data_IF_388878163056
#
_entry.id   IF_388878163056
#
_cell.length_a   1.000
_cell.length_b   1.000
_cell.length_c   1.000
_cell.angle_alpha   90.00
_cell.angle_beta   90.00
_cell.angle_gamma   90.00
#
_symmetry.space_group_name_H-M   'P 1'
#
loop_
_entity.id
_entity.type
_entity.pdbx_description
1 polymer ?
#
# COMPACT_ATOMS: atom_id res chain seq x y z
N UNK A 1 10.14 -16.19 4.91
CA UNK A 1 8.77 -16.07 4.94
C UNK A 1 8.24 -14.97 4.90
N UNK A 2 6.94 -14.74 3.85
CA UNK A 2 6.46 -13.28 4.52
C UNK A 2 5.71 -13.21 5.48
N UNK A 3 5.49 -12.19 6.62
CA UNK A 3 3.94 -11.77 7.48
C UNK A 3 3.18 -11.57 7.03
N UNK A 4 2.37 -11.24 5.56
CA UNK A 4 1.43 -11.28 5.03
C UNK A 4 1.57 -11.20 3.17
N UNK A 5 0.99 -12.01 2.84
CA UNK A 5 1.12 -12.06 1.35
C UNK A 5 -0.48 -11.97 0.99
N UNK A 6 -0.70 -11.62 -0.16
CA UNK A 6 -2.27 -11.41 -1.10
C UNK A 6 -2.57 -10.21 -1.79
N UNK A 7 -3.66 -10.30 -1.84
CA UNK A 7 -4.30 -9.40 -3.41
C UNK A 7 -5.05 -8.25 -3.10
N UNK A 8 -4.72 -7.18 -3.56
CA UNK A 8 -5.40 -5.50 -3.32
C UNK A 8 -6.07 -5.31 -4.23
N UNK A 9 -7.34 -5.69 -4.41
CA UNK A 9 -8.64 -5.05 -5.29
C UNK A 9 -8.21 -3.66 -5.58
N UNK A 10 -8.38 -2.87 -6.74
CA UNK A 10 -8.32 -1.45 -7.14
C UNK A 10 -9.95 -0.74 -6.95
N UNK A 11 -10.93 -2.05 -6.73
CA UNK A 11 -12.31 -1.81 -6.31
C UNK A 11 -12.55 -1.94 -5.02
N UNK A 12 -11.27 -1.59 -4.12
CA UNK A 12 -11.70 -1.89 -2.75
C UNK A 12 -11.53 -0.56 -1.85
N UNK A 13 -12.66 0.29 -1.63
CA UNK A 13 -12.39 1.84 -1.45
C UNK A 13 -11.75 1.68 0.00
N UNK A 14 -12.01 0.73 0.65
CA UNK A 14 -11.76 0.75 2.12
C UNK A 14 -10.57 1.00 2.27
N UNK A 15 -9.72 -0.19 0.86
CA UNK A 15 -8.75 -1.17 1.03
C UNK A 15 -8.69 -2.42 1.66
N UNK A 16 -7.81 -3.03 1.65
CA UNK A 16 -7.37 -4.54 2.21
C UNK A 16 -6.49 -4.45 3.51
N UNK A 17 -7.46 -5.22 4.72
CA UNK A 17 -7.06 -5.09 5.68
C UNK A 17 -6.19 -6.36 5.77
N UNK A 18 -4.83 -6.25 6.43
CA UNK A 18 -3.78 -7.63 6.68
C UNK A 18 -3.62 -8.20 7.68
N UNK A 19 -4.47 -7.84 9.13
CA UNK A 19 -4.47 -8.11 9.98
C UNK A 19 -2.63 -7.86 10.86
N UNK A 20 -1.66 -7.38 9.71
CA UNK A 20 -0.72 -7.14 11.09
C UNK A 20 -0.99 -5.55 11.47
N UNK A 21 -0.81 -6.02 13.02
CA UNK A 21 -0.71 -4.44 13.73
C UNK A 21 0.50 -4.20 14.10
N UNK A 22 0.93 -2.98 13.86
CA UNK A 22 2.23 -2.43 13.55
C UNK A 22 2.06 -1.45 14.89
N UNK A 23 3.25 -1.28 15.20
CA UNK A 23 3.83 -0.24 16.14
C UNK A 23 5.11 1.12 15.83
N UNK A 24 5.01 2.13 16.27
CA UNK A 24 5.39 3.51 15.78
C UNK A 24 7.21 2.61 16.33
N UNK A 25 7.96 2.47 15.25
CA UNK A 25 9.29 2.69 15.13
C UNK A 25 9.57 0.96 14.44
N UNK A 26 8.22 0.04 14.47
CA UNK A 26 8.71 -0.99 13.49
C UNK A 26 9.21 -1.25 12.19
N UNK A 27 9.65 -1.47 11.54
CA UNK A 27 10.40 -1.71 10.12
C UNK A 27 9.72 -2.92 9.30
N UNK A 28 9.43 -1.90 8.25
CA UNK A 28 8.95 -2.87 7.12
C UNK A 28 9.32 -2.91 5.47
N UNK A 29 9.25 -4.11 4.58
CA UNK A 29 9.71 -4.11 3.60
C UNK A 29 7.78 -4.49 2.82
N UNK A 30 7.86 -4.03 2.08
CA UNK A 30 6.80 -4.18 0.49
C UNK A 30 7.10 -4.55 -0.54
N UNK A 31 7.13 -5.15 -1.46
CA UNK A 31 6.87 -5.56 -2.63
C UNK A 31 5.84 -5.30 -3.27
N UNK A 32 5.21 -5.00 -5.01
CA UNK A 32 3.96 -4.97 -5.38
C UNK A 32 3.64 -5.28 -6.64
N UNK A 33 3.66 -6.07 -7.13
CA UNK A 33 3.52 -6.39 -8.65
C UNK A 33 2.06 -6.59 -9.02
N UNK A 34 1.73 -6.82 -10.36
CA UNK A 34 1.03 -6.41 -11.34
C UNK A 34 0.21 -5.47 -11.89
N UNK A 35 -1.11 -4.90 -12.57
CA UNK A 35 -1.55 -4.37 -12.98
C UNK A 35 -2.87 -3.55 -12.63
N UNK A 36 -3.50 -3.22 -12.36
CA UNK A 36 -4.77 -2.41 -12.63
C UNK A 36 -5.87 -1.38 -13.28
N UNK A 37 -7.16 -1.56 -13.46
CA UNK A 37 -7.70 -0.53 -13.83
C UNK A 37 -8.26 0.44 -12.98
N UNK A 38 -8.15 1.55 -13.63
CA UNK A 38 -8.58 2.90 -12.61
C UNK A 38 -10.07 3.43 -13.51
N UNK A 39 -10.54 2.88 -14.31
CA UNK A 39 -11.22 2.85 -15.35
C UNK A 39 -11.60 1.87 -16.41
N UNK A 40 -12.62 2.51 -17.17
CA UNK A 40 -12.90 1.66 -18.35
C UNK A 40 -12.66 1.67 -19.96
N UNK A 41 -11.68 2.95 -20.05
CA UNK A 41 -11.19 3.28 -21.22
C UNK A 41 -9.57 2.23 -21.05
N UNK A 42 -8.99 2.07 -22.16
CA UNK A 42 -8.07 1.10 -22.64
C UNK A 42 -6.77 1.53 -21.97
N UNK A 43 -6.92 3.01 -21.65
CA UNK A 43 -5.62 3.97 -21.08
C UNK A 43 -5.56 3.92 -19.77
N UNK A 44 -6.48 3.04 -19.08
CA UNK A 44 -6.60 3.86 -17.57
C UNK A 44 -5.97 2.92 -17.12
N UNK A 45 -4.58 2.35 -16.89
CA UNK A 45 -4.03 1.46 -16.47
C UNK A 45 -3.12 1.41 -15.55
N UNK A 46 -2.84 1.15 -14.01
CA UNK A 46 -2.14 1.71 -12.88
C UNK A 46 -1.36 0.23 -12.72
N UNK A 47 0.13 0.82 -12.48
CA UNK A 47 0.89 -0.17 -11.52
C UNK A 47 0.77 0.20 -10.14
N UNK A 48 1.64 -0.18 -9.56
CA UNK A 48 1.46 -0.17 -7.44
C UNK A 48 1.98 1.11 -7.91
N UNK A 49 2.91 1.85 -8.79
CA UNK A 49 3.69 3.17 -9.06
C UNK A 49 2.64 4.65 -9.06
N UNK A 50 1.45 3.66 -9.75
CA UNK A 50 0.49 5.17 -10.58
C UNK A 50 0.51 4.47 -11.80
N UNK A 51 -0.71 5.21 -12.35
CA UNK A 51 -0.98 5.74 -13.63
C UNK A 51 -0.15 5.52 -15.17
N UNK A 52 -0.31 4.79 -15.92
CA UNK A 52 0.90 4.93 -16.86
C UNK A 52 1.20 6.04 -17.41
N UNK A 53 2.23 7.43 -17.78
CA UNK A 53 2.32 8.59 -17.84
C UNK A 53 1.66 9.27 -18.79
N UNK A 54 1.33 7.97 -20.00
CA UNK A 54 -0.01 8.79 -21.01
C UNK A 54 -1.14 9.10 -20.70
N UNK A 55 -1.79 8.95 -19.44
CA UNK A 55 -3.16 9.13 -19.00
C UNK A 55 -2.77 9.81 -17.43
N UNK A 56 -1.86 11.16 -17.16
CA UNK A 56 -1.72 11.27 -15.61
C UNK A 56 -2.93 11.55 -14.86
N UNK A 57 -2.87 11.30 -13.75
CA UNK A 57 -3.75 11.68 -12.18
C UNK A 57 -3.15 12.56 -11.32
N UNK A 58 -3.72 13.08 -10.64
CA UNK A 58 -3.40 14.19 -9.57
C UNK A 58 -2.33 13.05 -8.90
N UNK A 59 -1.59 14.21 -8.20
CA UNK A 59 -0.84 13.31 -7.47
C UNK A 59 -0.86 12.58 -6.07
N UNK A 60 -0.49 11.24 -6.37
CA UNK A 60 -0.74 10.11 -5.66
C UNK A 60 -2.24 9.22 -5.74
N UNK A 61 -2.80 9.67 -6.67
CA UNK A 61 -4.20 9.29 -7.44
C UNK A 61 -3.80 8.26 -8.16
N UNK A 62 -4.18 7.22 -8.31
CA UNK A 62 -4.52 5.50 -8.64
C UNK A 62 -2.82 4.86 -7.85
N UNK A 63 -2.52 5.37 -7.00
CA UNK A 63 -1.27 4.58 -7.02
C UNK A 63 -1.34 3.06 -5.46
N UNK A 64 -0.85 2.50 -5.18
CA UNK A 64 -1.16 1.56 -4.05
C UNK A 64 -0.10 2.27 -2.80
N UNK A 65 -1.07 2.52 -1.95
CA UNK A 65 -0.71 3.20 -0.49
C UNK A 65 -0.79 2.13 0.71
N UNK A 66 -0.29 2.58 1.64
CA UNK A 66 -0.35 1.84 2.84
C UNK A 66 -1.42 2.68 4.29
N UNK A 67 -2.42 2.30 4.56
CA UNK A 67 -3.15 3.30 5.15
C UNK A 67 -2.73 2.51 7.07
N UNK A 68 -1.96 3.59 7.98
CA UNK A 68 -2.29 3.13 9.51
C UNK A 68 -2.40 4.27 10.20
N UNK A 69 -3.29 4.08 10.91
CA UNK A 69 -4.29 4.60 12.13
C UNK A 69 -4.88 5.53 11.43
N UNK A 70 -5.01 5.39 9.78
CA UNK A 70 -5.80 6.34 9.25
C UNK A 70 -5.18 7.41 8.14
N UNK A 71 -3.79 7.15 8.61
CA UNK A 71 -2.87 7.85 7.32
C UNK A 71 -2.28 6.92 6.67
N UNK A 72 -1.97 8.01 5.59
CA UNK A 72 -1.99 7.50 4.42
C UNK A 72 -0.08 7.51 3.59
N UNK A 73 0.52 6.85 3.79
CA UNK A 73 1.93 6.67 3.48
C UNK A 73 2.22 6.01 1.93
N UNK A 74 2.93 6.76 1.23
CA UNK A 74 3.39 6.20 -0.16
C UNK A 74 3.83 4.68 -0.04
N UNK A 75 3.61 3.84 -0.69
CA UNK A 75 4.45 2.35 -1.23
C UNK A 75 4.75 2.27 -2.70
N UNK A 76 3.81 2.76 -3.69
CA UNK A 76 4.02 2.44 -5.19
C UNK A 76 4.29 1.00 -5.38
N UNK A 77 5.54 0.80 -6.18
CA UNK A 77 5.66 -0.71 -6.32
C UNK A 77 6.56 -1.43 -5.07
N UNK A 78 7.09 -0.72 -4.19
CA UNK A 78 7.76 -1.01 -2.40
C UNK A 78 8.26 -0.53 -2.22
N UNK A 79 8.66 -0.53 -0.80
CA UNK A 79 9.44 0.29 0.08
C UNK A 79 10.13 -1.07 0.66
N UNK A 80 11.63 -0.14 1.35
CA UNK A 80 12.52 -1.46 1.89
C UNK A 80 12.80 -0.51 2.92
N UNK A 81 12.65 -1.58 4.34
CA UNK A 81 13.28 -0.95 5.32
C UNK A 81 12.97 -0.01 5.99
N UNK A 82 11.48 0.20 5.82
CA UNK A 82 10.88 1.57 6.10
C UNK A 82 10.59 1.75 7.63
N UNK A 83 10.73 2.52 8.33
CA UNK A 83 10.18 2.71 9.28
C UNK A 83 8.69 3.30 9.75
N UNK A 84 8.10 2.73 10.25
CA UNK A 84 6.67 2.79 10.70
C UNK A 84 6.58 3.93 11.88
N UNK A 85 5.77 5.05 11.07
CA UNK A 85 5.73 6.06 11.86
C UNK A 85 4.90 6.37 13.32
N UNK A 86 4.05 5.06 13.11
CA UNK A 86 2.48 5.27 14.30
C UNK A 86 2.02 3.95 14.49
N UNK A 87 1.32 4.25 15.46
CA UNK A 87 0.64 2.74 15.60
C UNK A 87 -0.76 2.20 14.82
N UNK A 88 -0.79 1.41 14.72
CA UNK A 88 -1.96 0.68 13.85
C UNK A 88 -2.39 -0.58 12.90
N UNK A 89 -2.95 -0.43 12.76
CA UNK A 89 -2.94 -1.77 11.35
C UNK A 89 -2.92 -1.55 9.98
N UNK A 90 -1.76 -1.64 9.56
CA UNK A 90 -1.27 -1.97 8.15
C UNK A 90 -2.91 -1.96 7.45
N UNK A 91 -3.31 -1.58 6.55
CA UNK A 91 -4.12 -1.79 5.32
C UNK A 91 -3.44 -0.99 3.98
N UNK A 92 -3.85 -1.75 2.98
CA UNK A 92 -2.97 -1.98 1.67
C UNK A 92 -4.13 -0.97 0.57
N UNK A 93 -3.72 -0.07 0.31
CA UNK A 93 -5.52 0.53 -0.45
C UNK A 93 -5.06 1.14 -1.98
N UNK A 94 -5.20 0.79 -3.26
CA UNK A 94 -5.40 1.71 -3.90
C UNK A 94 -5.97 3.25 -4.03
N UNK A 95 -5.33 4.17 -4.31
CA UNK A 95 -6.05 5.38 -3.71
C UNK A 95 -6.31 5.96 -4.89
N UNK A 96 -7.27 5.85 -5.54
CA UNK A 96 -8.54 6.21 -6.43
C UNK A 96 -9.29 7.48 -5.51
N UNK A 97 -9.92 7.96 -6.31
CA UNK A 97 -10.86 9.29 -6.09
C UNK A 97 -12.11 8.81 -5.41
N UNK A 98 -12.33 8.77 -4.75
CA UNK A 98 -13.28 8.95 -3.55
C UNK A 98 -14.71 8.54 -4.38
N UNK A 99 -15.41 7.74 -4.33
CA UNK A 99 -16.81 7.35 -5.11
C UNK A 99 -16.18 6.99 -6.53
N UNK A 100 -14.93 7.00 -7.02
CA UNK A 100 -15.09 6.27 -8.46
C UNK A 100 -14.25 5.29 -8.73
N UNK A 101 -14.59 3.93 -7.26
CA UNK A 101 -14.32 2.69 -7.09
C UNK A 101 -14.80 1.74 -7.96
N UNK A 102 -16.32 2.18 -8.26
CA UNK A 102 -17.03 1.34 -9.33
C UNK A 102 -17.07 1.05 -10.45
N UNK A 103 -15.64 1.58 -11.43
CA UNK A 103 -15.35 1.29 -12.46
C UNK A 103 -14.00 0.24 -12.41
N UNK A 104 -13.19 0.77 -11.53
CA UNK A 104 -11.83 -0.24 -11.22
C UNK A 104 -11.82 -1.69 -11.46
N UNK A 105 -10.90 -2.11 -11.95
CA UNK A 105 -11.44 -3.24 -11.88
C UNK A 105 -9.57 -3.79 -12.12
N UNK A 106 -9.59 -5.32 -11.45
CA UNK A 106 -8.11 -6.18 -11.26
C UNK A 106 -7.38 -5.93 -9.70
N UNK A 107 -6.56 -6.20 -9.29
CA UNK A 107 -5.53 -6.52 -8.20
C UNK A 107 -4.24 -6.83 -8.40
N UNK A 108 -3.46 -5.93 -7.44
CA UNK A 108 -2.13 -6.12 -7.28
C UNK A 108 -1.91 -7.40 -6.21
N UNK A 109 -0.99 -7.83 -6.51
CA UNK A 109 -0.17 -8.58 -5.28
C UNK A 109 0.84 -8.52 -4.70
N UNK A 110 0.76 -8.07 -3.22
CA UNK A 110 1.67 -7.74 -2.72
C UNK A 110 2.40 -9.04 -1.15
N UNK A 111 3.13 -8.19 -1.16
CA UNK A 111 3.85 -9.35 -0.39
C UNK A 111 4.64 -7.96 0.61
N UNK A 112 4.39 -8.52 2.35
CA UNK A 112 4.52 -7.58 3.36
C UNK A 112 5.82 -8.40 4.44
N UNK A 113 6.78 -7.73 4.48
CA UNK A 113 7.64 -8.39 5.34
C UNK A 113 7.68 -7.69 6.78
N UNK A 114 7.14 -7.47 8.06
CA UNK A 114 8.02 -7.02 9.27
C UNK A 114 9.50 -7.64 9.56
N UNK A 115 10.20 -6.81 9.29
CA UNK A 115 11.83 -7.00 9.63
C UNK A 115 12.04 -6.36 10.80
N UNK A 116 11.64 -6.04 11.23
CA UNK A 116 11.68 -5.78 12.85
C UNK A 116 10.73 -5.12 13.81
N UNK A 117 10.44 -5.82 14.89
CA UNK A 117 9.86 -5.07 16.22
C UNK A 117 10.66 -4.08 16.84
N UNK A 118 9.75 -2.21 17.32
CA UNK A 118 10.76 -1.50 17.73
C UNK A 118 11.43 -1.83 19.10
N UNK A 119 12.98 -2.03 19.36
CA UNK A 119 13.46 -1.68 20.53
C UNK A 119 14.63 -1.18 20.55
N UNK A 120 14.19 -0.10 20.98
CA UNK A 120 16.06 0.59 20.90
C UNK A 120 16.52 -0.09 22.32
N UNK A 121 18.43 0.43 21.90
CA UNK A 121 19.06 0.22 22.88
C UNK A 121 19.28 0.63 24.20
N UNK A 122 19.05 0.19 25.32
CA UNK A 122 19.31 0.28 26.52
C UNK A 122 20.67 0.53 27.28
N UNK A 123 20.20 1.36 28.46
CA UNK A 123 21.89 1.93 28.94
C UNK A 123 21.85 1.41 29.66
N UNK A 124 23.78 0.29 29.89
CA UNK A 124 24.03 -0.04 30.91
C UNK A 124 24.83 0.59 32.18
N UNK A 125 23.91 0.57 33.34
CA UNK A 125 24.37 1.90 34.61
C UNK A 125 25.60 0.54 35.30
#
# INVERSE_FOLDING_TARGET
MYNWSGSVPANAENGKPTGLILKQGDIISVVAHGWVKYGRDNVEWASPDGPVPNNPQPPQIATLIAKIANRKFKIGNGGLHKTVPVDGELILLFNDIPGTFGDNSHEFLVDVIIESRYSPLEEIK
#
